data_IF_397715269548
#
_entry.id   IF_397715269548
#
_cell.length_a   1.000
_cell.length_b   1.000
_cell.length_c   1.000
_cell.angle_alpha   90.00
_cell.angle_beta   90.00
_cell.angle_gamma   90.00
#
_symmetry.space_group_name_H-M   'P 1'
#
loop_
_entity.id
_entity.type
_entity.pdbx_description
1 polymer ?
#
# COMPACT_ATOMS: atom_id res chain seq x y z
N UNK A 1 17.49 9.35 20.18
CA UNK A 1 17.09 8.63 19.46
C UNK A 1 18.08 7.53 20.21
N UNK A 2 17.64 6.19 20.05
CA UNK A 2 19.07 5.42 21.05
C UNK A 2 19.30 4.54 19.65
N UNK A 3 21.07 5.17 20.32
CA UNK A 3 22.09 4.28 19.31
C UNK A 3 22.29 2.73 19.52
N UNK A 4 21.59 1.82 19.25
CA UNK A 4 22.09 0.26 19.38
C UNK A 4 23.33 -0.03 18.75
N UNK A 5 24.34 -0.93 19.43
CA UNK A 5 25.36 -1.52 18.95
C UNK A 5 25.32 -2.43 18.06
N UNK A 6 26.15 -3.05 17.29
CA UNK A 6 25.92 -4.52 16.48
C UNK A 6 25.90 -5.66 17.32
N UNK A 7 26.41 -5.69 18.55
CA UNK A 7 25.83 -6.56 19.25
C UNK A 7 24.54 -6.60 19.67
N UNK A 8 23.77 -4.96 20.55
CA UNK A 8 22.89 -5.06 20.85
C UNK A 8 21.26 -5.48 19.69
N UNK A 9 21.24 -5.08 18.62
CA UNK A 9 20.77 -5.08 17.42
C UNK A 9 20.19 -7.03 17.36
N UNK A 10 21.81 -7.53 16.87
CA UNK A 10 22.11 -8.79 17.01
C UNK A 10 21.00 -9.48 17.55
N UNK A 11 21.10 -9.23 19.38
CA UNK A 11 20.56 -10.06 20.44
C UNK A 11 18.82 -9.76 20.21
N UNK A 12 18.49 -8.42 19.68
CA UNK A 12 16.99 -8.11 19.55
C UNK A 12 16.39 -8.70 18.42
N UNK A 13 17.28 -8.92 17.54
CA UNK A 13 16.66 -9.20 16.43
C UNK A 13 16.33 -11.01 16.00
N UNK A 14 17.52 -11.45 17.13
CA UNK A 14 17.24 -12.89 17.90
C UNK A 14 16.24 -13.49 18.96
N UNK A 15 15.83 -12.43 19.46
CA UNK A 15 14.30 -12.24 20.55
C UNK A 15 13.54 -12.34 19.82
N UNK A 16 13.52 -11.33 19.18
CA UNK A 16 12.37 -11.05 18.27
C UNK A 16 11.67 -12.27 17.63
N UNK A 17 12.72 -12.89 16.69
CA UNK A 17 12.34 -13.81 15.82
C UNK A 17 11.91 -15.25 16.37
N UNK A 18 12.83 -15.25 17.82
CA UNK A 18 12.39 -16.82 18.93
C UNK A 18 11.60 -16.54 18.90
N UNK A 19 10.50 -14.88 19.77
CA UNK A 19 9.42 -15.39 20.29
C UNK A 19 8.47 -15.40 19.05
N UNK A 20 8.41 -15.17 17.86
CA UNK A 20 7.69 -15.48 16.88
C UNK A 20 7.74 -16.83 17.07
N UNK A 21 8.55 -17.43 16.52
CA UNK A 21 8.67 -18.75 16.58
C UNK A 21 8.26 -19.83 17.77
N UNK A 22 8.32 -19.54 18.86
CA UNK A 22 7.82 -19.83 20.12
C UNK A 22 6.31 -19.35 20.92
N UNK A 23 6.00 -18.05 20.70
CA UNK A 23 4.88 -17.83 21.40
C UNK A 23 5.09 -17.27 22.47
N UNK A 24 6.23 -17.75 23.43
CA UNK A 24 6.69 -17.11 24.75
C UNK A 24 7.96 -16.21 25.04
N UNK A 25 7.95 -15.81 26.12
CA UNK A 25 9.32 -15.04 26.40
C UNK A 25 10.51 -16.09 26.48
N UNK A 26 11.10 -15.66 25.92
CA UNK A 26 12.94 -16.31 25.56
C UNK A 26 14.01 -16.29 26.77
N UNK A 27 14.39 -17.06 27.14
CA UNK A 27 15.83 -17.22 28.28
C UNK A 27 16.87 -16.86 27.30
N UNK A 28 17.91 -16.30 27.96
CA UNK A 28 19.15 -15.56 27.50
C UNK A 28 19.89 -16.77 26.88
N UNK A 29 19.62 -18.16 27.36
CA UNK A 29 20.60 -18.98 27.01
C UNK A 29 20.13 -19.23 25.31
N UNK A 30 18.67 -19.35 25.21
CA UNK A 30 17.88 -19.68 23.67
C UNK A 30 18.70 -18.49 22.76
N UNK A 31 19.10 -16.98 23.32
CA UNK A 31 19.16 -15.89 22.09
C UNK A 31 20.72 -16.55 22.31
N UNK A 32 21.76 -16.74 23.19
CA UNK A 32 23.16 -17.28 22.98
C UNK A 32 23.65 -18.48 22.45
N UNK A 33 22.71 -19.15 22.30
CA UNK A 33 22.52 -20.32 21.04
C UNK A 33 22.77 -19.98 19.69
N UNK A 34 21.14 -19.23 19.81
CA UNK A 34 20.87 -18.78 18.44
C UNK A 34 21.85 -17.91 17.62
N UNK A 35 22.67 -16.88 18.32
CA UNK A 35 23.28 -15.48 17.75
C UNK A 35 24.93 -16.35 17.98
N UNK A 36 25.40 -17.81 18.47
CA UNK A 36 26.37 -18.27 18.62
C UNK A 36 27.55 -17.63 19.58
N UNK A 37 27.03 -16.64 20.87
CA UNK A 37 27.83 -15.92 21.35
C UNK A 37 27.85 -16.42 22.87
N UNK A 38 29.07 -16.04 23.68
CA UNK A 38 29.03 -16.48 25.43
C UNK A 38 27.80 -15.74 25.96
N UNK A 39 27.20 -16.78 26.33
CA UNK A 39 26.09 -16.38 27.73
C UNK A 39 25.84 -15.28 28.34
N UNK A 40 27.21 -15.19 29.07
CA UNK A 40 27.42 -13.97 29.60
C UNK A 40 27.32 -12.56 29.30
N UNK A 41 27.81 -12.38 27.88
CA UNK A 41 27.91 -11.21 26.89
C UNK A 41 26.80 -11.06 26.94
N UNK A 42 25.37 -11.72 26.71
CA UNK A 42 23.98 -11.85 26.10
C UNK A 42 23.60 -11.38 27.49
N UNK A 43 23.74 -12.13 28.47
CA UNK A 43 22.86 -11.37 29.25
C UNK A 43 23.42 -9.97 30.06
N UNK A 44 24.61 -9.13 30.33
CA UNK A 44 25.00 -7.91 29.82
C UNK A 44 24.11 -7.24 28.91
N UNK A 45 24.25 -7.98 27.76
CA UNK A 45 23.70 -6.84 26.71
C UNK A 45 22.09 -6.16 27.14
N UNK A 46 21.43 -7.52 27.62
CA UNK A 46 20.40 -7.81 27.97
C UNK A 46 20.16 -7.15 29.18
N UNK A 47 20.43 -6.81 30.11
CA UNK A 47 20.79 -5.49 31.10
C UNK A 47 20.83 -4.17 30.83
N UNK A 48 21.48 -4.27 29.81
CA UNK A 48 21.56 -2.80 28.80
C UNK A 48 20.45 -2.51 27.80
N UNK A 49 20.12 -3.27 27.60
CA UNK A 49 18.65 -3.20 26.43
C UNK A 49 17.40 -2.93 27.68
N UNK A 50 17.50 -3.43 28.99
CA UNK A 50 16.57 -3.48 29.73
C UNK A 50 16.09 -2.21 30.47
N UNK A 51 17.52 -1.48 30.79
CA UNK A 51 17.47 -0.17 30.72
C UNK A 51 17.05 0.73 29.91
N UNK A 52 17.22 0.26 29.05
CA UNK A 52 16.91 0.91 27.65
C UNK A 52 15.25 1.17 27.23
N UNK A 53 14.74 0.46 27.73
CA UNK A 53 13.26 0.02 27.73
C UNK A 53 13.23 -0.55 26.49
N UNK A 54 13.83 -0.99 26.09
CA UNK A 54 14.23 -2.10 25.25
C UNK A 54 13.57 -3.38 24.89
N UNK A 55 13.64 -3.76 26.69
CA UNK A 55 13.26 -5.41 26.64
C UNK A 55 12.53 -5.03 28.15
N UNK A 56 11.75 -6.38 28.27
CA UNK A 56 10.93 -6.34 29.50
C UNK A 56 11.43 -7.85 30.11
N UNK A 57 12.13 -8.08 31.48
CA UNK A 57 11.98 -9.44 31.90
C UNK A 57 10.40 -9.87 31.95
N UNK A 58 10.16 -11.15 32.33
CA UNK A 58 8.70 -11.93 32.45
C UNK A 58 9.11 -12.66 33.64
N UNK A 59 9.05 -12.59 35.19
CA UNK A 59 9.23 -13.52 35.87
C UNK A 59 8.79 -14.93 35.93
N UNK A 60 9.36 -15.65 36.63
CA UNK A 60 9.18 -17.19 36.74
C UNK A 60 9.81 -18.60 35.79
N UNK A 61 9.23 -19.69 36.16
CA UNK A 61 9.81 -20.78 35.86
C UNK A 61 9.40 -20.58 34.24
N UNK A 62 8.92 -20.56 33.31
CA UNK A 62 8.61 -20.35 32.02
C UNK A 62 9.07 -18.56 31.69
N UNK A 63 9.11 -18.11 32.12
CA UNK A 63 10.00 -16.40 32.39
C UNK A 63 10.88 -16.43 31.67
N UNK A 64 11.33 -14.93 31.06
CA UNK A 64 13.08 -14.71 30.23
C UNK A 64 12.48 -13.60 29.42
N UNK A 65 12.64 -13.17 28.33
CA UNK A 65 12.63 -11.58 27.82
C UNK A 65 11.55 -11.34 26.54
N UNK A 66 10.97 -10.06 27.05
CA UNK A 66 10.31 -9.95 25.41
C UNK A 66 10.90 -8.83 25.45
N UNK A 67 10.36 -8.06 23.97
CA UNK A 67 10.98 -6.84 23.37
C UNK A 67 9.44 -6.13 23.36
N UNK A 68 9.77 -4.88 23.90
CA UNK A 68 9.05 -3.94 23.97
C UNK A 68 8.80 -3.32 22.23
N UNK A 69 7.56 -2.79 22.55
CA UNK A 69 7.60 -1.70 21.28
C UNK A 69 8.22 -0.73 20.49
N UNK A 70 9.44 -0.20 21.71
CA UNK A 70 10.55 0.68 21.02
C UNK A 70 11.72 -0.22 21.02
N UNK A 71 11.79 -1.88 21.12
CA UNK A 71 12.70 -2.15 20.26
C UNK A 71 12.08 -2.61 18.95
N UNK A 72 11.04 -2.81 18.59
CA UNK A 72 10.88 -3.12 17.39
C UNK A 72 11.12 -1.55 16.07
N UNK A 73 10.70 -0.27 17.01
CA UNK A 73 11.36 0.89 16.21
C UNK A 73 12.59 0.91 16.01
N UNK A 74 13.49 0.84 17.17
CA UNK A 74 15.11 0.91 17.15
C UNK A 74 15.80 -0.16 16.19
N UNK A 75 15.31 -1.36 16.07
CA UNK A 75 15.82 -2.59 15.13
C UNK A 75 15.23 -1.72 13.35
N UNK A 76 13.84 -1.17 13.52
CA UNK A 76 13.19 -1.03 12.10
C UNK A 76 14.14 0.37 11.71
N UNK A 77 14.22 1.46 12.09
CA UNK A 77 14.92 2.57 12.30
C UNK A 77 16.56 2.42 11.54
N UNK A 78 16.92 1.05 11.78
CA UNK A 78 18.35 0.62 11.65
C UNK A 78 18.52 -0.50 10.32
N UNK A 79 18.29 -0.90 10.12
CA UNK A 79 17.42 -1.65 8.82
C UNK A 79 17.27 -1.36 7.62
N UNK A 80 17.10 0.12 7.10
CA UNK A 80 17.55 0.42 5.86
C UNK A 80 18.23 1.04 5.58
N UNK A 81 19.39 -0.13 4.58
CA UNK A 81 20.65 0.69 4.04
C UNK A 81 20.02 1.40 2.84
N UNK A 82 19.07 1.79 2.27
CA UNK A 82 18.21 2.96 1.41
C UNK A 82 16.98 3.44 1.68
N UNK A 83 17.21 4.69 2.29
CA UNK A 83 16.15 5.29 3.17
C UNK A 83 15.40 5.94 1.57
N UNK A 84 13.86 5.41 1.57
CA UNK A 84 13.03 6.24 0.58
C UNK A 84 12.51 7.54 0.64
N UNK A 85 12.44 8.62 -0.38
CA UNK A 85 12.18 9.56 -0.45
C UNK A 85 10.70 9.82 -0.25
N UNK A 86 10.49 10.41 0.85
CA UNK A 86 8.92 10.66 1.07
C UNK A 86 8.59 11.78 0.88
N UNK A 87 8.30 12.26 -0.54
CA UNK A 87 8.20 13.79 -1.18
C UNK A 87 7.28 14.58 -0.02
N UNK A 88 7.10 16.07 0.16
CA UNK A 88 6.07 16.65 0.61
C UNK A 88 6.26 17.94 -0.70
N UNK A 89 4.68 18.24 -0.64
CA UNK A 89 4.41 19.28 -1.38
C UNK A 89 3.42 20.15 -0.64
N UNK A 90 4.38 21.56 -0.77
CA UNK A 90 3.46 22.67 -0.25
C UNK A 90 2.40 23.78 -1.31
N UNK A 91 0.85 23.89 -1.28
CA UNK A 91 0.04 24.33 -1.77
C UNK A 91 0.21 23.82 -3.42
N UNK A 92 1.00 22.11 -3.56
CA UNK A 92 0.91 22.31 -5.02
C UNK A 92 2.39 21.96 -5.54
N UNK A 93 2.95 22.39 -4.90
CA UNK A 93 4.84 22.43 -5.41
C UNK A 93 5.67 21.56 -4.56
N UNK A 94 6.31 20.93 -4.60
CA UNK A 94 7.48 19.80 -4.62
C UNK A 94 8.26 20.99 -3.78
N UNK A 95 8.62 20.82 -2.48
CA UNK A 95 9.20 21.10 -1.10
C UNK A 95 10.75 20.38 -1.22
N UNK A 96 11.82 21.25 -2.07
CA UNK A 96 13.05 20.82 -2.28
C UNK A 96 13.83 20.40 -0.93
N UNK A 97 14.91 19.22 -1.05
CA UNK A 97 15.18 19.59 0.04
C UNK A 97 15.07 18.80 1.65
N UNK A 98 13.55 18.18 1.34
CA UNK A 98 12.77 18.29 2.37
C UNK A 98 12.73 16.63 2.01
N UNK A 99 12.28 16.01 3.39
CA UNK A 99 11.78 14.30 3.11
C UNK A 99 10.77 14.11 4.81
N UNK A 100 10.37 12.84 4.77
CA UNK A 100 9.43 12.80 5.70
C UNK A 100 9.81 11.90 6.12
N UNK A 101 9.94 11.76 7.91
CA UNK A 101 10.68 10.10 8.23
C UNK A 101 9.56 9.95 9.01
N UNK A 102 8.19 10.52 9.74
CA UNK A 102 7.44 9.98 10.46
C UNK A 102 6.00 10.79 10.28
N UNK A 103 5.03 9.73 10.84
CA UNK A 103 3.62 10.88 10.51
C UNK A 103 2.84 9.52 11.89
N UNK A 104 2.80 10.68 12.84
CA UNK A 104 2.15 10.25 13.85
C UNK A 104 0.32 10.87 14.17
N UNK A 105 -0.66 9.95 13.96
CA UNK A 105 -1.59 10.11 13.99
C UNK A 105 -2.01 10.61 15.71
N UNK A 106 -2.59 11.54 16.07
CA UNK A 106 -2.50 12.15 17.72
C UNK A 106 -3.87 12.15 17.89
N UNK A 107 -5.15 12.58 16.91
CA UNK A 107 -6.27 12.62 17.44
C UNK A 107 -7.21 11.81 17.12
N UNK A 108 -6.88 10.61 16.65
CA UNK A 108 -7.67 9.43 16.25
C UNK A 108 -9.12 9.70 16.55
N UNK A 109 -9.33 9.47 18.06
CA UNK A 109 -10.52 9.17 18.79
C UNK A 109 -11.43 10.43 19.02
N UNK A 110 -10.71 11.83 18.07
CA UNK A 110 -11.23 12.87 18.35
C UNK A 110 -12.53 13.21 17.46
N UNK A 111 -13.82 13.38 17.97
CA UNK A 111 -15.13 13.31 16.79
C UNK A 111 -14.65 14.39 15.80
N UNK A 112 -14.16 15.58 16.00
CA UNK A 112 -14.25 16.28 15.35
C UNK A 112 -12.90 16.99 14.37
N UNK A 113 -12.03 16.66 15.02
CA UNK A 113 -10.42 16.69 14.61
C UNK A 113 -9.54 15.59 13.97
N UNK A 114 -9.20 15.53 13.27
CA UNK A 114 -8.24 14.51 12.50
C UNK A 114 -6.93 15.12 12.67
N UNK A 115 -5.64 14.93 13.75
CA UNK A 115 -4.20 15.84 13.16
C UNK A 115 -3.02 14.89 13.41
N UNK A 116 -1.84 14.98 13.13
CA UNK A 116 -0.84 14.17 13.12
C UNK A 116 0.63 14.78 12.80
N UNK A 117 1.45 14.45 13.60
CA UNK A 117 2.46 15.13 13.76
C UNK A 117 3.25 14.76 12.47
N UNK A 118 4.11 15.57 11.35
CA UNK A 118 4.76 15.26 10.39
C UNK A 118 6.06 15.54 10.96
N UNK A 119 7.12 14.68 11.05
CA UNK A 119 8.16 14.88 11.19
C UNK A 119 9.05 14.95 9.73
N UNK A 120 10.01 16.11 9.70
CA UNK A 120 10.28 16.73 8.56
C UNK A 120 12.01 16.47 8.50
N UNK A 121 12.98 16.04 8.01
CA UNK A 121 14.06 15.69 7.87
C UNK A 121 14.19 16.96 6.83
N UNK A 122 15.35 17.95 6.56
CA UNK A 122 15.55 19.52 5.95
C UNK A 122 14.70 20.72 6.81
N UNK A 123 14.73 21.44 5.84
CA UNK A 123 14.57 22.88 6.04
C UNK A 123 12.71 23.03 6.50
N UNK A 124 12.41 23.04 7.67
CA UNK A 124 11.13 23.30 8.52
C UNK A 124 10.32 24.66 8.20
N UNK A 125 11.56 25.30 8.21
CA UNK A 125 10.90 27.00 8.52
C UNK A 125 10.74 26.92 6.41
N UNK A 126 9.84 25.95 5.96
CA UNK A 126 10.00 26.28 4.37
C UNK A 126 7.62 26.10 4.76
N UNK A 127 7.56 25.19 5.80
CA UNK A 127 5.74 25.66 6.37
C UNK A 127 5.76 26.70 7.23
N UNK A 128 4.51 27.30 7.18
CA UNK A 128 3.91 28.33 7.55
C UNK A 128 2.49 27.80 8.11
N UNK A 129 1.97 27.99 9.19
CA UNK A 129 0.73 28.04 9.62
C UNK A 129 -0.59 28.63 8.45
N UNK A 130 -1.43 27.55 7.67
CA UNK A 130 -2.32 28.12 7.32
C UNK A 130 -1.58 27.26 5.65
N UNK A 131 -0.56 26.74 5.47
CA UNK A 131 0.04 26.30 4.35
C UNK A 131 -1.10 24.84 4.02
N UNK A 132 -1.25 24.81 2.70
CA UNK A 132 -1.97 23.41 2.41
C UNK A 132 -1.08 22.64 2.13
N UNK A 133 -0.27 21.28 3.11
CA UNK A 133 0.50 20.55 2.46
C UNK A 133 -0.02 18.58 2.28
N UNK A 134 0.91 18.31 1.49
CA UNK A 134 0.54 16.74 1.18
C UNK A 134 1.57 16.21 1.02
N UNK A 135 1.86 15.36 2.11
CA UNK A 135 2.73 14.11 2.04
C UNK A 135 2.53 13.24 1.73
N UNK A 136 3.80 12.42 0.85
CA UNK A 136 3.60 11.15 0.35
C UNK A 136 3.29 11.24 -1.12
N UNK A 137 3.41 10.31 -1.98
CA UNK A 137 3.15 8.71 -1.57
C UNK A 137 4.01 8.37 -0.59
N UNK A 138 3.79 7.43 0.31
CA UNK A 138 4.63 6.61 0.89
C UNK A 138 5.05 5.11 -0.09
N UNK A 139 6.51 4.91 0.46
CA UNK A 139 6.84 3.32 -0.61
C UNK A 139 6.01 2.00 -0.70
N UNK A 140 5.74 1.91 0.11
CA UNK A 140 4.91 0.87 0.54
C UNK A 140 3.52 0.93 0.84
N UNK A 141 2.45 1.49 1.46
CA UNK A 141 1.14 1.50 1.21
C UNK A 141 0.48 2.59 0.28
N UNK A 142 1.63 3.10 -0.21
CA UNK A 142 1.53 4.42 -1.55
C UNK A 142 0.56 5.36 -0.70
N UNK A 143 0.27 5.43 1.00
CA UNK A 143 0.06 6.64 1.40
C UNK A 143 0.44 8.19 1.36
N UNK A 144 -0.79 9.07 0.96
CA UNK A 144 -1.25 10.03 0.37
C UNK A 144 -1.69 10.68 1.65
N UNK A 145 -1.36 12.39 2.49
CA UNK A 145 -1.99 12.36 3.35
C UNK A 145 -1.65 14.23 3.31
N UNK A 146 -3.24 14.44 3.45
CA UNK A 146 -3.10 16.16 2.83
C UNK A 146 -3.55 16.47 4.02
N UNK A 147 -3.57 18.04 4.23
CA UNK A 147 -3.93 18.65 5.81
C UNK A 147 -3.68 20.25 5.52
N UNK A 148 -3.82 20.91 6.38
CA UNK A 148 -3.78 22.69 6.70
C UNK A 148 -2.28 22.54 7.71
N UNK A 149 -1.45 23.19 7.37
CA UNK A 149 -0.33 23.57 8.47
C UNK A 149 -1.30 24.01 9.85
N UNK A 150 -1.18 23.42 11.09
CA UNK A 150 -1.96 24.61 12.34
C UNK A 150 -0.46 24.61 13.41
N UNK A 151 0.62 23.90 13.01
CA UNK A 151 2.15 24.65 14.00
C UNK A 151 3.20 24.22 13.58
N UNK A 152 3.84 24.67 14.37
CA UNK A 152 5.34 24.45 14.18
C UNK A 152 6.30 24.09 15.02
N UNK A 153 7.03 22.61 15.17
CA UNK A 153 8.17 22.68 16.30
C UNK A 153 9.63 22.90 15.75
N UNK A 154 10.43 23.76 15.58
CA UNK A 154 11.65 24.08 15.31
C UNK A 154 12.57 23.41 15.87
N UNK A 155 12.42 22.90 17.04
CA UNK A 155 13.81 22.43 17.81
C UNK A 155 13.41 20.73 16.99
N UNK A 156 12.37 20.04 17.20
CA UNK A 156 12.10 18.88 16.79
C UNK A 156 11.98 18.52 15.72
N UNK A 157 11.93 19.34 14.39
CA UNK A 157 11.51 19.17 13.07
C UNK A 157 10.15 18.87 13.00
N UNK A 158 9.37 19.33 13.70
CA UNK A 158 7.66 18.65 13.27
C UNK A 158 6.59 19.72 13.10
N UNK A 159 6.45 19.31 11.83
CA UNK A 159 4.69 20.09 11.76
C UNK A 159 3.61 19.74 11.73
N UNK A 160 2.85 20.03 12.78
CA UNK A 160 1.54 19.93 13.11
C UNK A 160 0.44 20.19 12.15
N UNK A 161 -0.31 19.08 11.38
CA UNK A 161 -1.22 18.86 10.26
C UNK A 161 -2.81 19.12 10.72
N UNK A 162 -3.68 19.96 10.47
CA UNK A 162 -4.91 19.16 10.30
C UNK A 162 -5.15 18.42 9.15
N UNK A 163 -5.33 17.07 9.10
CA UNK A 163 -5.79 16.03 7.94
C UNK A 163 -7.38 16.96 7.19
N UNK A 164 -7.11 16.77 6.57
CA UNK A 164 -8.43 17.08 5.31
C UNK A 164 -8.58 15.71 4.68
N UNK A 165 -7.64 15.26 4.14
CA UNK A 165 -7.48 13.74 3.27
C UNK A 165 -6.62 12.78 3.55
N UNK A 166 -7.04 11.54 3.85
CA UNK A 166 -5.27 10.58 4.15
C UNK A 166 -6.42 9.10 2.92
N UNK A 167 -5.64 9.18 2.03
CA UNK A 167 -5.46 7.81 1.00
C UNK A 167 -4.36 6.70 1.13
N UNK A 168 -4.87 5.82 1.04
CA UNK A 168 -3.99 4.55 0.47
C UNK A 168 -4.51 3.99 -0.15
N UNK A 169 -3.62 3.31 -0.99
CA UNK A 169 -3.95 1.95 -1.86
C UNK A 169 -3.82 0.70 -1.33
N UNK A 170 -4.44 -0.56 -1.25
CA UNK A 170 -4.35 -1.52 -1.26
C UNK A 170 -2.64 -2.31 -1.44
N UNK A 171 -2.26 -2.93 -0.85
CA UNK A 171 -0.92 -3.48 -1.37
C UNK A 171 -1.10 -4.98 -2.07
N UNK A 172 -2.42 -5.24 -1.24
CA UNK A 172 -2.41 -6.66 -1.85
C UNK A 172 -2.47 -7.21 -3.41
N UNK A 173 -2.33 -8.16 -3.83
CA UNK A 173 -2.43 -8.23 -5.24
C UNK A 173 -3.44 -8.44 -5.97
N UNK A 174 -3.79 -8.06 -7.29
CA UNK A 174 -4.77 -7.76 -7.88
C UNK A 174 -5.53 -9.39 -8.00
N UNK A 175 -4.76 -10.29 -7.83
CA UNK A 175 -5.91 -11.66 -7.90
C UNK A 175 -6.89 -11.74 -6.72
N UNK A 176 -6.39 -10.72 -5.14
CA UNK A 176 -7.43 -10.82 -3.61
C UNK A 176 -9.00 -10.46 -4.58
N UNK A 177 -9.31 -8.83 -6.01
CA UNK A 177 -9.95 -8.26 -6.04
C UNK A 177 -10.68 -9.00 -7.23
N UNK A 178 -10.66 -10.34 -8.14
CA UNK A 178 -10.81 -10.62 -9.09
C UNK A 178 -11.92 -11.29 -8.34
N UNK A 179 -13.37 -11.17 -8.21
CA UNK A 179 -14.57 -12.40 -7.58
C UNK A 179 -15.34 -12.78 -8.81
N UNK A 180 -14.99 -12.31 -10.25
CA UNK A 180 -16.06 -13.03 -11.01
C UNK A 180 -15.07 -13.69 -12.02
N UNK A 181 -15.70 -14.56 -12.49
CA UNK A 181 -15.85 -15.42 -13.87
C UNK A 181 -15.17 -14.40 -14.80
N UNK A 182 -14.68 -14.41 -15.72
CA UNK A 182 -14.44 -13.74 -16.58
C UNK A 182 -15.62 -13.98 -18.23
N UNK A 183 -16.33 -12.61 -18.24
CA UNK A 183 -17.64 -13.06 -19.38
C UNK A 183 -16.94 -12.15 -20.89
N UNK A 184 -17.23 -13.02 -21.72
CA UNK A 184 -16.17 -12.71 -22.91
C UNK A 184 -17.26 -12.48 -23.64
N UNK A 185 -17.15 -12.01 -24.81
CA UNK A 185 -18.23 -12.06 -26.41
C UNK A 185 -17.50 -12.54 -27.59
N UNK A 186 -18.18 -13.14 -27.87
CA UNK A 186 -17.43 -13.87 -29.38
C UNK A 186 -17.28 -13.40 -30.30
N UNK A 187 -16.05 -13.20 -31.41
CA UNK A 187 -15.42 -12.19 -32.42
C UNK A 187 -16.33 -12.28 -33.22
N UNK A 188 -17.05 -13.00 -33.68
CA UNK A 188 -18.24 -13.35 -34.85
C UNK A 188 -19.79 -12.70 -33.86
N UNK A 189 -19.97 -12.52 -32.84
CA UNK A 189 -21.33 -11.95 -31.97
C UNK A 189 -21.84 -10.22 -32.66
N UNK A 190 -22.33 -10.04 -33.03
CA UNK A 190 -22.87 -8.07 -33.31
C UNK A 190 -23.20 -7.41 -32.26
N UNK A 191 -23.16 -5.99 -32.15
CA UNK A 191 -23.46 -5.72 -31.25
C UNK A 191 -24.83 -4.95 -30.51
N UNK A 192 -25.55 -6.06 -30.84
CA UNK A 192 -26.41 -6.23 -30.50
C UNK A 192 -26.76 -7.27 -29.21
N UNK A 193 -26.13 -8.69 -29.69
CA UNK A 193 -25.42 -10.04 -29.00
C UNK A 193 -24.37 -9.06 -27.77
N UNK A 194 -24.00 -8.34 -27.85
CA UNK A 194 -22.83 -7.60 -27.38
C UNK A 194 -23.70 -7.00 -26.00
N UNK A 195 -24.91 -6.36 -26.14
CA UNK A 195 -25.72 -5.44 -25.56
C UNK A 195 -26.56 -6.33 -24.50
N UNK A 196 -27.03 -7.56 -25.21
CA UNK A 196 -27.95 -9.17 -24.44
C UNK A 196 -26.67 -8.93 -23.49
N UNK A 197 -25.46 -9.91 -23.67
CA UNK A 197 -24.75 -9.67 -23.20
C UNK A 197 -24.73 -8.96 -21.79
N UNK A 198 -24.34 -7.91 -22.22
CA UNK A 198 -23.88 -6.79 -20.77
C UNK A 198 -25.29 -6.57 -19.99
N UNK A 199 -26.53 -6.86 -20.41
CA UNK A 199 -27.67 -6.15 -19.49
C UNK A 199 -27.63 -7.69 -18.86
N UNK A 200 -27.58 -8.74 -19.37
CA UNK A 200 -28.31 -9.82 -18.95
C UNK A 200 -27.16 -10.10 -17.42
N UNK A 201 -25.58 -9.95 -17.53
CA UNK A 201 -24.63 -9.95 -16.72
C UNK A 201 -24.66 -8.50 -15.60
N UNK A 202 -25.32 -7.96 -16.12
CA UNK A 202 -24.66 -6.55 -15.22
C UNK A 202 -23.57 -5.79 -15.41
N UNK A 203 -22.74 -6.07 -16.69
CA UNK A 203 -21.37 -5.51 -16.69
C UNK A 203 -21.22 -4.30 -18.03
N UNK A 204 -20.49 -3.42 -18.16
CA UNK A 204 -20.50 -2.19 -18.76
C UNK A 204 -19.24 -2.50 -19.54
N UNK A 205 -18.68 -3.65 -19.94
CA UNK A 205 -17.65 -3.78 -21.13
C UNK A 205 -17.34 -5.69 -20.79
N UNK A 206 -16.60 -6.23 -22.07
CA UNK A 206 -16.40 -7.59 -21.92
C UNK A 206 -15.08 -7.23 -22.93
N UNK A 207 -14.22 -8.35 -22.59
CA UNK A 207 -13.21 -8.54 -23.61
C UNK A 207 -13.78 -9.39 -24.82
N UNK A 208 -13.56 -9.42 -26.45
CA UNK A 208 -14.05 -9.94 -27.50
C UNK A 208 -12.61 -11.49 -27.67
N UNK A 209 -13.49 -12.50 -27.52
CA UNK A 209 -12.60 -13.61 -27.48
C UNK A 209 -12.64 -14.46 -28.96
N UNK A 210 -11.28 -14.80 -29.56
CA UNK A 210 -11.74 -15.51 -31.01
C UNK A 210 -11.33 -16.96 -30.18
N UNK A 211 -12.03 -17.76 -29.80
CA UNK A 211 -11.11 -18.87 -29.62
C UNK A 211 -10.29 -19.06 -28.44
N UNK A 212 -10.62 -18.45 -27.75
CA UNK A 212 -9.49 -18.61 -26.07
C UNK A 212 -8.86 -17.19 -26.18
N UNK A 213 -8.45 -16.88 -27.36
CA UNK A 213 -7.54 -15.76 -27.26
C UNK A 213 -8.55 -14.23 -27.82
N UNK A 214 -7.79 -13.37 -26.62
CA UNK A 214 -8.54 -11.70 -26.65
C UNK A 214 -8.23 -11.19 -27.53
N UNK A 215 -8.95 -10.76 -28.65
CA UNK A 215 -8.27 -9.93 -29.57
C UNK A 215 -9.14 -8.00 -29.47
N UNK A 216 -9.70 -8.16 -28.42
CA UNK A 216 -10.23 -6.71 -28.40
C UNK A 216 -10.92 -6.75 -27.38
N UNK A 217 -11.21 -5.46 -26.84
CA UNK A 217 -12.33 -4.61 -26.05
C UNK A 217 -13.86 -4.18 -26.59
N UNK A 218 -14.79 -4.47 -26.35
CA UNK A 218 -16.43 -3.44 -26.61
C UNK A 218 -16.59 -3.14 -25.20
N UNK A 219 -17.47 -1.91 -25.34
CA UNK A 219 -17.72 -1.60 -23.80
C UNK A 219 -19.28 -0.78 -24.48
N UNK A 220 -20.23 -0.04 -23.33
CA UNK A 220 -21.17 0.33 -23.60
C UNK A 220 -20.87 1.86 -24.89
N UNK A 221 -20.20 2.36 -24.89
CA UNK A 221 -19.70 3.55 -25.88
C UNK A 221 -19.59 2.90 -26.63
N UNK A 222 -19.07 1.64 -27.16
CA UNK A 222 -18.64 1.12 -28.22
C UNK A 222 -20.16 1.08 -29.25
N UNK A 223 -20.95 0.17 -28.29
CA UNK A 223 -22.10 0.22 -28.56
C UNK A 223 -22.85 0.83 -28.76
N UNK A 224 -22.96 2.11 -27.95
CA UNK A 224 -23.75 3.39 -27.83
C UNK A 224 -23.41 3.73 -29.48
N UNK A 225 -22.02 4.46 -29.93
CA UNK A 225 -21.67 4.94 -31.08
C UNK A 225 -22.67 3.98 -32.31
N UNK A 226 -22.69 2.74 -32.02
CA UNK A 226 -22.94 1.82 -33.28
C UNK A 226 -24.35 1.92 -33.55
N UNK A 227 -24.61 1.77 -32.31
CA UNK A 227 -26.04 1.66 -32.59
C UNK A 227 -26.75 3.36 -32.74
N UNK A 228 -26.13 4.31 -32.30
CA UNK A 228 -26.55 6.16 -32.93
C UNK A 228 -26.51 5.97 -34.44
N UNK A 229 -25.44 5.27 -35.16
CA UNK A 229 -25.04 4.90 -36.21
C UNK A 229 -26.19 4.53 -37.13
N UNK A 230 -27.20 3.44 -36.78
CA UNK A 230 -27.68 2.07 -37.15
C UNK A 230 -27.37 1.23 -37.66
N UNK A 231 -26.01 0.50 -36.65
CA UNK A 231 -24.78 -0.95 -37.06
C UNK A 231 -25.40 -1.78 -36.10
N UNK A 232 -26.67 -1.77 -35.61
CA UNK A 232 -26.84 -2.62 -34.31
C UNK A 232 -26.41 -4.17 -34.99
N UNK A 233 -26.97 -4.48 -35.70
CA UNK A 233 -26.60 -5.90 -36.32
C UNK A 233 -24.98 -6.07 -36.85
N UNK A 234 -23.93 -5.06 -36.77
CA UNK A 234 -22.91 -5.27 -37.56
C UNK A 234 -22.38 -6.00 -36.11
N UNK A 235 -20.62 -6.62 -36.93
CA UNK A 235 -19.74 -7.53 -36.02
C UNK A 235 -19.56 -6.28 -34.54
N UNK A 236 -19.02 -7.17 -33.71
CA UNK A 236 -18.09 -6.27 -32.76
C UNK A 236 -16.71 -5.78 -33.15
N UNK A 237 -16.40 -6.49 -33.71
CA UNK A 237 -15.07 -5.99 -34.41
C UNK A 237 -14.88 -4.87 -35.25
N UNK A 238 -15.61 -4.26 -35.77
CA UNK A 238 -15.88 -3.10 -36.37
C UNK A 238 -16.11 -1.88 -35.07
N UNK A 239 -16.33 -2.17 -34.03
CA UNK A 239 -16.20 -1.11 -32.80
C UNK A 239 -15.72 -1.34 -32.01
N UNK A 240 -14.95 -2.50 -31.40
CA UNK A 240 -14.03 -2.68 -30.08
C UNK A 240 -13.02 -1.97 -30.57
N UNK A 241 -12.43 -1.83 -29.12
CA UNK A 241 -10.96 -1.36 -29.16
C UNK A 241 -9.67 -2.91 -29.13
N UNK A 242 -8.87 -2.67 -30.55
CA UNK A 242 -8.08 -3.77 -30.60
C UNK A 242 -6.92 -3.65 -29.62
N UNK A 243 -6.59 -2.91 -28.71
CA UNK A 243 -5.40 -2.40 -27.97
C UNK A 243 -5.89 -2.84 -26.40
N UNK A 244 -6.01 -3.83 -25.93
CA UNK A 244 -6.13 -4.72 -24.82
C UNK A 244 -5.22 -4.15 -23.45
N UNK A 245 -5.64 -3.29 -22.72
CA UNK A 245 -4.76 -3.60 -21.90
C UNK A 245 -4.69 -4.44 -20.60
N UNK A 246 -3.54 -5.08 -20.07
CA UNK A 246 -3.62 -6.20 -19.21
C UNK A 246 -2.77 -6.00 -17.97
N UNK A 247 -2.71 -6.47 -17.15
CA UNK A 247 -1.91 -6.42 -15.83
C UNK A 247 -1.73 -7.98 -15.59
N UNK A 248 -0.63 -8.19 -14.56
CA UNK A 248 -0.47 -9.25 -14.07
C UNK A 248 -1.41 -9.98 -12.86
N UNK A 249 -1.82 -10.98 -12.34
CA UNK A 249 -2.73 -11.36 -11.50
C UNK A 249 -2.42 -11.14 -9.80
N UNK A 250 -0.40 -11.24 -9.89
CA UNK A 250 0.23 -11.20 -8.65
C UNK A 250 0.64 -9.36 -8.71
N UNK A 251 0.40 -8.93 -9.83
CA UNK A 251 0.94 -7.22 -9.56
C UNK A 251 0.43 -6.70 -8.28
N UNK A 252 0.63 -6.11 -7.22
CA UNK A 252 -0.05 -5.22 -6.52
C UNK A 252 -1.41 -4.22 -7.03
N UNK A 253 -2.21 -3.99 -6.23
CA UNK A 253 -3.19 -2.85 -7.11
C UNK A 253 -2.94 -1.88 -7.06
N UNK A 254 -2.47 -0.81 -6.22
CA UNK A 254 -1.70 0.59 -7.17
C UNK A 254 -1.08 0.12 -8.82
N UNK A 255 -0.74 -0.92 -9.37
CA UNK A 255 -0.15 -0.85 -10.08
C UNK A 255 -1.02 -0.63 -11.31
N UNK A 256 -2.02 -1.41 -10.78
CA UNK A 256 -3.23 -1.57 -11.37
C UNK A 256 -3.86 -0.16 -11.46
N UNK A 257 -4.15 0.47 -10.85
CA UNK A 257 -4.63 2.12 -10.26
C UNK A 257 -4.00 2.97 -11.74
N UNK A 258 -2.34 3.01 -11.18
CA UNK A 258 -1.52 3.38 -11.68
C UNK A 258 -1.60 3.01 -13.44
N UNK A 259 -1.44 2.02 -13.70
CA UNK A 259 -1.54 1.73 -14.93
C UNK A 259 -3.08 2.10 -15.91
N UNK A 260 -4.22 1.85 -15.44
CA UNK A 260 -5.27 2.65 -15.75
C UNK A 260 -5.22 4.35 -15.95
N UNK A 261 -4.72 4.27 -15.22
CA UNK A 261 -4.83 6.49 -14.87
C UNK A 261 -3.61 6.38 -16.31
N UNK A 262 -2.42 5.77 -16.38
CA UNK A 262 -1.06 6.34 -17.33
C UNK A 262 -1.71 5.62 -18.78
N UNK A 263 -2.99 4.87 -18.89
CA UNK A 263 -3.66 4.30 -20.34
C UNK A 263 -5.03 5.16 -20.43
N UNK A 264 -5.23 5.61 -19.54
CA UNK A 264 -7.10 6.62 -19.57
C UNK A 264 -7.84 5.52 -19.76
N UNK A 265 -8.03 3.95 -19.40
CA UNK A 265 -8.90 3.00 -19.30
C UNK A 265 -9.49 2.76 -18.02
N UNK A 266 -10.85 3.13 -17.66
CA UNK A 266 -11.90 2.48 -16.57
C UNK A 266 -11.44 0.64 -16.28
N UNK A 267 -10.76 0.11 -16.93
CA UNK A 267 -10.61 -1.29 -16.86
C UNK A 267 -9.35 -2.04 -16.96
N UNK A 268 -8.77 -3.34 -16.49
CA UNK A 268 -7.68 -3.80 -17.45
C UNK A 268 -8.43 -5.06 -17.23
N UNK A 269 -7.61 -6.06 -18.28
CA UNK A 269 -7.88 -7.12 -18.46
C UNK A 269 -6.45 -8.04 -17.29
N UNK A 270 -6.94 -9.06 -16.31
CA UNK A 270 -5.96 -9.19 -15.44
C UNK A 270 -5.83 -11.27 -16.18
N UNK A 271 -4.42 -11.29 -15.97
CA UNK A 271 -3.67 -12.39 -16.50
C UNK A 271 -2.81 -13.12 -15.69
N UNK A 272 -2.71 -14.33 -15.72
CA UNK A 272 -1.84 -15.21 -14.96
C UNK A 272 -1.46 -16.31 -15.80
N UNK A 273 -0.07 -16.17 -15.60
CA UNK A 273 0.63 -17.34 -16.82
C UNK A 273 0.06 -17.15 -17.67
N UNK A 274 0.04 -15.26 -18.34
CA UNK A 274 -0.33 -15.16 -19.95
C UNK A 274 -1.49 -15.57 -19.95
N UNK A 275 -2.90 -15.97 -19.76
CA UNK A 275 -3.65 -16.69 -19.07
C UNK A 275 -4.83 -15.81 -18.80
N UNK A 276 -6.23 -15.50 -19.66
CA UNK A 276 -6.92 -14.42 -19.49
C UNK A 276 -8.02 -15.13 -18.14
N UNK A 277 -7.75 -14.48 -17.11
CA UNK A 277 -8.19 -14.73 -15.54
C UNK A 277 -9.47 -13.77 -14.64
N UNK A 278 -9.84 -12.77 -15.25
CA UNK A 278 -10.97 -11.67 -15.03
C UNK A 278 -10.29 -10.23 -15.61
N UNK A 279 -11.58 -9.26 -14.90
CA UNK A 279 -11.24 -8.07 -15.48
C UNK A 279 -11.04 -7.27 -14.04
N UNK A 280 -10.25 -6.56 -13.98
CA UNK A 280 -10.33 -5.58 -12.79
C UNK A 280 -11.07 -3.93 -13.31
N UNK A 281 -11.76 -3.48 -12.69
CA UNK A 281 -12.40 -1.59 -12.98
C UNK A 281 -12.13 -0.84 -12.14
N UNK A 282 -12.68 0.45 -12.25
CA UNK A 282 -12.31 1.03 -11.26
C UNK A 282 -13.18 1.05 -10.00
N UNK A 283 -14.36 0.65 -10.35
CA UNK A 283 -15.03 0.57 -9.49
C UNK A 283 -15.31 -0.56 -8.43
N UNK A 284 -14.45 -1.75 -8.91
CA UNK A 284 -13.50 -2.65 -8.16
C UNK A 284 -12.50 -2.19 -7.29
N UNK A 285 -11.91 -1.28 -7.60
CA UNK A 285 -10.89 -0.04 -6.29
C UNK A 285 -11.71 0.75 -5.81
N UNK A 286 -12.69 1.44 -6.06
CA UNK A 286 -13.57 2.28 -5.13
C UNK A 286 -14.26 1.78 -4.17
N UNK A 287 -15.01 0.57 -4.64
CA UNK A 287 -15.95 -0.28 -3.91
C UNK A 287 -14.96 -0.81 -2.43
N UNK A 288 -13.65 -0.98 -2.31
CA UNK A 288 -12.72 -1.67 -1.70
C UNK A 288 -12.13 -0.57 -0.62
N UNK A 289 -12.10 0.63 -0.98
CA UNK A 289 -11.82 1.65 -0.55
C UNK A 289 -12.69 2.68 0.52
N UNK A 290 -14.15 2.27 0.26
CA UNK A 290 -15.36 2.39 0.66
C UNK A 290 -15.98 1.47 1.36
N UNK A 291 -15.26 0.45 2.06
CA UNK A 291 -15.73 -0.73 3.12
C UNK A 291 -16.31 -0.04 4.26
N UNK A 292 -17.11 0.70 4.55
CA UNK A 292 -17.53 0.72 6.01
C UNK A 292 -18.33 -0.20 6.77
#
# INVERSE_FOLDING_TARGET
MVELTVIQREILSALINLFREKGRAIKGEEISERIDRNPGTVRNQMQSLKALGLVEGVPGPKGGYKATGSAYQALNLTAVEHEADVAIFRNGERVPNTNVAEIDLNTVRHPDTCRASIKILGDIRNFDVGDSIQVGPTPVNKLVVRGDVVGRDDISGVVLLSITEMISIPKKPVRDYINHRLITVPVNATIKDALITFAKNDIHGAPVDDSGKIVGMVTYTDIGRAVASGKEDHKVTEFMTHNVISIDSAEPMYEAVSLMNKSKVGRLLVTEDGKPKGMITRMDVISRLTTY
#
